data_IF_229649222297
#
_entry.id   IF_229649222297
#
_cell.length_a   1.000
_cell.length_b   1.000
_cell.length_c   1.000
_cell.angle_alpha   90.00
_cell.angle_beta   90.00
_cell.angle_gamma   90.00
#
_symmetry.space_group_name_H-M   'P 1'
#
loop_
_entity.id
_entity.type
_entity.pdbx_description
1 polymer ?
#
# COMPACT_ATOMS: atom_id res chain seq x y z
N UNK A 1 19.32 5.93 18.42
CA UNK A 1 18.32 4.94 18.06
C UNK A 1 17.42 5.32 16.40
N UNK A 2 17.72 6.17 16.00
CA UNK A 2 16.60 6.45 14.93
C UNK A 2 17.50 6.05 13.35
N UNK A 3 19.01 6.25 13.77
CA UNK A 3 19.74 5.10 12.74
C UNK A 3 19.21 3.63 12.47
N UNK A 4 18.87 2.91 13.57
CA UNK A 4 18.58 1.51 13.57
C UNK A 4 17.36 1.22 12.98
N UNK A 5 16.25 2.03 13.12
CA UNK A 5 14.73 2.20 12.56
C UNK A 5 14.65 2.15 11.18
N UNK A 6 15.98 3.28 10.27
CA UNK A 6 15.65 3.57 9.07
C UNK A 6 16.85 2.33 8.45
N UNK A 7 17.55 1.72 8.73
CA UNK A 7 18.69 0.72 7.86
C UNK A 7 17.77 -0.53 8.07
N UNK A 8 16.67 -0.69 9.14
CA UNK A 8 15.63 -1.94 9.01
C UNK A 8 14.14 -1.81 8.07
N UNK A 9 14.09 -0.35 8.17
CA UNK A 9 13.16 -0.42 6.52
C UNK A 9 14.04 -0.22 5.24
N UNK A 10 15.05 0.14 5.56
CA UNK A 10 16.08 0.01 4.30
C UNK A 10 16.11 -0.79 3.53
N UNK A 11 17.11 -2.73 4.93
CA UNK A 11 17.06 -3.72 4.56
C UNK A 11 15.64 -4.55 3.87
N UNK A 12 14.79 -4.40 4.88
CA UNK A 12 13.27 -4.50 4.04
C UNK A 12 12.85 -4.34 2.61
N UNK A 13 13.08 -3.01 2.27
CA UNK A 13 12.49 -2.53 0.94
C UNK A 13 13.97 -3.33 0.13
N UNK A 14 14.74 -3.71 0.10
CA UNK A 14 15.83 -4.11 -0.76
C UNK A 14 15.58 -5.31 -1.07
N UNK A 15 15.20 -6.03 0.22
CA UNK A 15 14.62 -7.75 0.34
C UNK A 15 13.50 -8.01 -0.62
N UNK A 16 12.34 -7.33 -0.46
CA UNK A 16 11.39 -7.05 -1.11
C UNK A 16 11.57 -6.94 -2.62
N UNK A 17 12.21 -6.10 -3.11
CA UNK A 17 12.86 -5.21 -4.32
C UNK A 17 13.11 -6.87 -4.91
N UNK A 18 14.41 -7.22 -4.22
CA UNK A 18 14.71 -8.18 -5.05
C UNK A 18 14.07 -9.39 -4.88
N UNK A 19 12.87 -9.81 -4.36
CA UNK A 19 12.50 -10.85 -4.08
C UNK A 19 10.81 -11.20 -4.96
N UNK A 20 9.95 -9.93 -5.37
CA UNK A 20 9.35 -9.53 -5.65
C UNK A 20 9.04 -8.52 -6.87
N UNK A 21 10.45 -8.02 -7.44
CA UNK A 21 10.33 -6.93 -8.71
C UNK A 21 9.45 -5.57 -8.10
N UNK A 22 8.96 -5.03 -7.05
CA UNK A 22 8.51 -4.16 -7.10
C UNK A 22 8.88 -2.98 -7.58
N UNK A 23 7.90 -2.35 -7.85
CA UNK A 23 8.48 -0.64 -8.96
C UNK A 23 8.73 0.21 -7.75
N UNK A 24 9.83 1.11 -8.18
CA UNK A 24 10.16 2.11 -7.36
C UNK A 24 9.24 2.78 -7.09
N UNK A 25 7.95 3.51 -7.31
CA UNK A 25 7.11 4.09 -6.42
C UNK A 25 6.44 3.33 -5.78
N UNK A 26 6.15 2.00 -5.65
CA UNK A 26 5.02 0.57 -4.62
C UNK A 26 6.30 1.05 -3.37
N UNK A 27 8.10 1.04 -3.89
CA UNK A 27 8.85 0.97 -2.58
C UNK A 27 9.16 2.34 -1.94
N UNK A 28 8.88 3.48 -2.91
CA UNK A 28 9.23 4.48 -1.78
C UNK A 28 7.60 5.04 -1.49
N UNK A 29 6.68 4.75 -1.85
CA UNK A 29 4.92 4.30 -1.03
C UNK A 29 5.20 3.71 0.30
N UNK A 30 5.68 2.52 -0.06
CA UNK A 30 6.29 1.78 1.63
C UNK A 30 6.56 2.42 2.57
N UNK A 31 8.14 2.74 1.84
CA UNK A 31 9.26 3.64 2.70
C UNK A 31 8.49 4.70 3.71
N UNK A 32 7.58 5.50 3.15
CA UNK A 32 7.02 6.79 3.57
C UNK A 32 5.75 6.32 4.44
N UNK A 33 4.98 5.39 4.14
CA UNK A 33 4.22 4.81 4.88
C UNK A 33 4.67 4.16 5.90
N UNK A 34 5.49 3.64 6.00
CA UNK A 34 6.28 2.76 7.28
C UNK A 34 7.08 4.21 8.56
N UNK A 35 7.89 5.09 7.84
CA UNK A 35 8.20 6.17 8.44
C UNK A 35 7.11 7.14 8.70
N UNK A 36 6.46 7.35 8.16
CA UNK A 36 4.93 8.49 8.85
C UNK A 36 4.26 7.56 10.05
N UNK A 37 4.03 6.02 9.64
CA UNK A 37 3.84 5.20 11.45
C UNK A 37 4.25 5.36 12.21
N UNK A 38 6.00 5.60 12.00
CA UNK A 38 7.03 5.20 13.23
C UNK A 38 6.82 7.12 13.91
N UNK A 39 6.62 8.45 12.68
CA UNK A 39 6.65 9.61 13.18
C UNK A 39 5.28 9.69 14.25
N UNK A 40 4.12 8.86 13.73
CA UNK A 40 2.85 9.23 14.47
C UNK A 40 2.68 8.58 15.68
N UNK A 41 3.35 7.21 15.86
CA UNK A 41 3.44 6.44 16.80
C UNK A 41 4.48 7.08 18.11
N UNK A 42 5.34 7.94 17.75
CA UNK A 42 6.03 8.42 18.57
C UNK A 42 5.63 10.18 18.94
N UNK A 43 4.80 10.55 18.37
CA UNK A 43 4.39 11.92 18.66
C UNK A 43 2.75 11.97 19.20
N UNK A 44 1.89 10.66 18.93
CA UNK A 44 0.45 10.53 19.23
C UNK A 44 0.40 9.59 20.19
N UNK A 45 1.31 8.79 20.48
CA UNK A 45 0.90 7.71 21.54
C UNK A 45 1.94 8.51 22.89
N UNK A 46 1.26 8.50 24.20
CA UNK A 46 2.04 8.53 25.06
C UNK A 46 3.28 8.13 25.94
N UNK A 47 3.42 6.76 25.45
CA UNK A 47 4.61 6.14 25.74
C UNK A 47 5.66 5.66 24.35
N UNK A 48 5.18 6.56 23.63
CA UNK A 48 6.00 6.89 22.38
C UNK A 48 6.92 5.29 21.55
N UNK A 49 5.93 4.38 21.30
CA UNK A 49 6.60 3.22 21.30
C UNK A 49 7.52 3.29 19.56
N UNK A 50 8.46 2.88 19.62
CA UNK A 50 9.20 2.81 17.98
C UNK A 50 7.95 1.59 17.21
N UNK A 51 8.27 1.62 16.16
CA UNK A 51 7.51 0.95 15.10
C UNK A 51 8.30 -0.84 15.32
N UNK A 52 9.34 -0.68 16.12
CA UNK A 52 9.45 -2.19 16.38
C UNK A 52 9.09 -2.43 17.91
N UNK A 53 8.32 -1.67 18.79
CA UNK A 53 7.74 -1.90 20.16
C UNK A 53 6.24 -1.83 19.76
N UNK A 54 5.64 -1.59 18.90
CA UNK A 54 4.60 -1.05 18.78
C UNK A 54 3.91 -2.28 18.74
N UNK A 55 2.61 -2.31 19.72
CA UNK A 55 1.85 -3.51 19.98
C UNK A 55 0.72 -3.45 18.73
N UNK A 56 -0.14 -4.66 18.76
CA UNK A 56 -2.08 -4.62 18.19
C UNK A 56 -2.66 -2.88 18.27
N UNK A 57 -2.45 -3.01 19.52
CA UNK A 57 -3.51 -1.52 19.85
C UNK A 57 -2.70 -0.14 19.04
N UNK A 58 -1.78 0.06 19.14
CA UNK A 58 -0.77 1.23 18.27
C UNK A 58 -1.33 0.94 17.13
N UNK A 59 -1.07 0.08 16.93
CA UNK A 59 -1.35 -0.01 15.16
C UNK A 59 -2.43 0.37 14.62
N UNK A 60 -3.68 -0.82 15.55
CA UNK A 60 -5.01 0.06 15.55
C UNK A 60 -5.46 1.35 15.60
N UNK A 61 -5.13 2.11 16.33
CA UNK A 61 -4.86 3.20 16.63
C UNK A 61 -4.44 4.29 15.21
N UNK A 62 -3.06 4.13 15.44
CA UNK A 62 -2.62 4.75 13.94
C UNK A 62 -4.02 4.53 12.63
N UNK A 63 -4.24 3.33 12.21
CA UNK A 63 -4.95 2.71 11.46
C UNK A 63 -6.59 3.74 11.41
N UNK A 64 -7.13 3.98 12.52
CA UNK A 64 -8.53 4.53 13.06
C UNK A 64 -8.05 5.92 12.53
N UNK A 65 -6.51 6.41 13.39
CA UNK A 65 -6.34 7.92 12.97
C UNK A 65 -6.46 8.50 11.14
N UNK A 66 -5.74 7.16 10.23
CA UNK A 66 -5.83 7.65 9.24
C UNK A 66 -6.79 7.88 8.69
N UNK A 67 -7.89 6.40 8.79
CA UNK A 67 -9.14 6.35 8.51
C UNK A 67 -9.85 7.90 8.59
N UNK A 68 -10.19 8.28 9.97
CA UNK A 68 -10.64 9.74 10.32
C UNK A 68 -10.61 10.94 9.76
N UNK A 69 -9.14 10.87 9.36
CA UNK A 69 -8.05 12.34 8.42
C UNK A 69 -7.93 12.05 7.07
N UNK A 70 -9.34 11.05 6.78
CA UNK A 70 -10.13 10.86 5.46
C UNK A 70 -9.35 9.98 4.06
N UNK A 71 -8.23 9.44 5.18
CA UNK A 71 -7.40 8.75 3.61
C UNK A 71 -8.24 7.69 3.27
N UNK A 72 -8.50 7.56 1.99
CA UNK A 72 -8.82 6.56 0.85
C UNK A 72 -8.39 5.09 1.14
N UNK A 73 -9.34 3.86 1.22
CA UNK A 73 -9.88 2.64 0.96
C UNK A 73 -8.72 2.03 0.54
N UNK A 74 -7.83 2.95 -0.28
CA UNK A 74 -6.82 2.22 -1.72
C UNK A 74 -5.81 2.13 -0.70
N UNK A 75 -5.48 3.66 -0.09
CA UNK A 75 -4.04 3.96 0.63
C UNK A 75 -4.52 3.35 1.85
N UNK A 76 -5.28 3.56 3.21
CA UNK A 76 -4.99 2.19 4.14
C UNK A 76 -4.36 0.93 3.90
N UNK A 77 -5.18 0.65 2.91
CA UNK A 77 -4.67 -0.87 2.34
C UNK A 77 -3.70 -1.49 1.70
N UNK A 78 -2.56 -0.05 1.07
CA UNK A 78 -1.51 -0.02 1.04
C UNK A 78 -0.52 0.30 2.31
N UNK A 79 -0.82 0.85 3.11
CA UNK A 79 -0.55 1.02 3.78
C UNK A 79 -0.17 0.25 5.54
N UNK A 80 -1.64 -0.83 5.37
CA UNK A 80 -1.57 -1.98 5.87
C UNK A 80 -0.68 -3.39 5.36
N UNK A 81 -0.71 -3.00 3.89
CA UNK A 81 0.57 -4.14 3.16
C UNK A 81 1.81 -4.04 3.16
N UNK A 82 2.04 -2.82 3.42
CA UNK A 82 3.38 -2.26 3.83
C UNK A 82 4.08 -2.71 5.16
N UNK A 83 3.11 -2.24 6.02
CA UNK A 83 3.24 -3.14 7.71
C UNK A 83 3.53 -4.12 7.58
N UNK A 84 2.38 -5.56 7.46
CA UNK A 84 2.66 -6.58 7.21
C UNK A 84 3.92 -6.58 6.68
N UNK A 85 4.53 -6.51 5.37
CA UNK A 85 5.38 -6.94 4.83
C UNK A 85 6.60 -6.57 5.78
N UNK A 86 6.53 -5.69 6.40
CA UNK A 86 7.92 -5.36 6.99
C UNK A 86 7.38 -5.94 8.58
N UNK A 87 6.67 -5.77 9.17
CA UNK A 87 6.49 -7.05 10.37
C UNK A 87 6.90 -8.36 9.85
N UNK A 88 6.43 -9.25 8.97
CA UNK A 88 7.05 -9.97 8.72
C UNK A 88 7.84 -10.35 8.32
N UNK A 89 9.14 -9.67 8.02
CA UNK A 89 10.38 -9.11 7.53
C UNK A 89 10.87 -9.55 9.11
N UNK A 90 10.48 -8.77 10.06
CA UNK A 90 11.11 -9.07 11.34
C UNK A 90 11.06 -10.38 12.38
N UNK A 91 9.86 -10.45 11.79
CA UNK A 91 9.27 -11.90 12.14
C UNK A 91 10.74 -13.17 11.87
N UNK A 92 10.77 -12.89 10.78
CA UNK A 92 11.63 -13.92 9.60
C UNK A 92 12.72 -13.42 9.88
N UNK A 93 13.38 -12.58 10.53
CA UNK A 93 14.32 -12.41 10.65
C UNK A 93 15.03 -11.92 12.26
N UNK A 94 14.53 -13.08 12.94
CA UNK A 94 14.00 -13.03 14.18
C UNK A 94 14.23 -11.89 14.94
N UNK A 95 13.81 -10.38 14.76
CA UNK A 95 14.13 -9.30 15.24
C UNK A 95 12.81 -8.55 16.37
N UNK A 96 11.72 -9.59 15.91
CA UNK A 96 10.25 -9.39 16.56
C UNK A 96 9.77 -11.15 17.06
N UNK A 97 9.39 -11.35 17.98
CA UNK A 97 8.77 -12.40 18.19
C UNK A 97 7.16 -13.03 17.69
N UNK A 98 6.82 -12.19 17.21
CA UNK A 98 5.31 -11.68 16.81
C UNK A 98 4.85 -10.84 15.80
N UNK A 99 4.12 -11.00 15.01
CA UNK A 99 3.42 -9.79 14.21
C UNK A 99 2.31 -9.45 14.75
N UNK A 100 2.42 -7.97 15.21
CA UNK A 100 1.18 -7.38 15.66
C UNK A 100 0.40 -6.80 14.71
N UNK A 101 0.68 -6.98 13.32
CA UNK A 101 -0.45 -6.97 12.38
C UNK A 101 -1.24 -8.43 11.99
N UNK A 102 -0.74 -9.06 12.89
CA UNK A 102 -1.93 -10.38 12.29
C UNK A 102 -3.53 -10.48 12.08
N UNK A 103 -4.25 -9.47 13.23
CA UNK A 103 -5.53 -9.32 13.42
C UNK A 103 -5.54 -8.01 12.97
N UNK A 104 -5.28 -7.37 12.37
CA UNK A 104 -5.09 -6.00 12.01
C UNK A 104 -6.74 -6.00 10.59
N UNK A 105 -7.44 -6.05 10.60
CA UNK A 105 -8.51 -5.97 9.46
C UNK A 105 -8.08 -4.82 8.08
N UNK A 106 -8.18 -5.19 7.05
CA UNK A 106 -8.44 -4.43 5.71
C UNK A 106 -9.94 -4.17 6.38
N UNK A 107 -10.67 -2.13 5.89
CA UNK A 107 -11.07 -1.72 5.59
C UNK A 107 -11.94 -2.56 4.73
N UNK A 108 -13.13 -2.65 5.07
CA UNK A 108 -14.34 -3.40 4.02
C UNK A 108 -13.94 -2.62 3.13
N UNK A 109 -13.98 -2.82 1.77
CA UNK A 109 -14.16 -2.47 0.07
C UNK A 109 -15.07 -2.83 -0.40
N UNK A 110 -16.17 -2.11 -0.41
CA UNK A 110 -17.23 -2.86 -1.28
C UNK A 110 -16.57 -2.98 -2.82
N UNK A 111 -16.87 -4.35 -3.13
CA UNK A 111 -16.57 -4.34 -4.85
C UNK A 111 -17.59 -4.13 -5.15
N UNK A 112 -16.56 -2.73 -5.67
CA UNK A 112 -17.71 -1.82 -6.68
C UNK A 112 -17.02 -2.66 -8.49
N UNK A 113 -18.71 -3.33 -8.37
CA UNK A 113 -18.98 -4.45 -9.77
C UNK A 113 -18.26 -3.64 -10.83
N UNK A 114 -17.46 -3.80 -11.61
CA UNK A 114 -16.46 -3.31 -13.08
C UNK A 114 -17.92 -2.93 -13.80
N UNK A 115 -17.91 -1.52 -13.93
CA UNK A 115 -19.49 -0.76 -15.26
C UNK A 115 -19.27 -1.81 -16.44
N UNK A 116 -20.38 -2.06 -16.59
CA UNK A 116 -20.57 -2.93 -17.61
C UNK A 116 -21.03 -1.84 -19.00
N UNK A 117 -19.80 -1.86 -19.97
CA UNK A 117 -20.64 -1.22 -21.45
C UNK A 117 -21.50 -1.34 -21.85
N UNK A 118 -22.66 -0.68 -21.97
CA UNK A 118 -23.73 -0.92 -23.01
C UNK A 118 -23.39 -0.89 -24.27
N UNK A 119 -24.35 -1.88 -25.22
CA UNK A 119 -23.75 -2.26 -26.27
C UNK A 119 -23.62 -1.05 -27.37
N UNK A 120 -24.41 0.31 -27.35
CA UNK A 120 -24.28 0.89 -27.83
C UNK A 120 -23.08 2.07 -26.98
N UNK A 121 -22.41 1.49 -26.20
CA UNK A 121 -21.22 2.32 -25.82
C UNK A 121 -19.92 1.59 -25.82
N UNK A 122 -20.41 0.37 -26.94
CA UNK A 122 -18.98 -0.61 -27.12
C UNK A 122 -18.95 0.08 -28.36
N UNK A 123 -20.47 0.24 -29.51
CA UNK A 123 -20.28 0.69 -30.84
C UNK A 123 -19.47 1.79 -30.86
N UNK A 124 -19.63 2.94 -30.32
CA UNK A 124 -19.61 4.26 -30.09
C UNK A 124 -17.78 4.25 -29.60
N UNK A 125 -17.32 3.40 -29.20
CA UNK A 125 -15.70 2.72 -28.52
C UNK A 125 -14.93 2.64 -30.03
N UNK A 126 -15.90 1.14 -30.73
CA UNK A 126 -15.33 0.80 -31.86
C UNK A 126 -14.93 1.97 -33.15
N UNK A 127 -16.16 2.60 -32.60
CA UNK A 127 -16.15 3.56 -33.90
C UNK A 127 -15.07 4.98 -33.82
N UNK A 128 -14.69 5.05 -32.62
CA UNK A 128 -14.19 6.52 -31.83
C UNK A 128 -13.09 6.64 -32.78
N UNK A 129 -11.91 5.21 -32.87
CA UNK A 129 -10.78 5.83 -33.84
C UNK A 129 -10.75 6.17 -35.58
N UNK A 130 -10.48 7.07 -35.61
CA UNK A 130 -10.30 7.73 -37.07
C UNK A 130 -9.28 6.73 -38.06
N UNK A 131 -10.09 6.49 -38.92
CA UNK A 131 -9.50 5.77 -40.08
C UNK A 131 -9.05 6.05 -40.79
N UNK A 132 -8.61 7.46 -40.98
CA UNK A 132 -8.00 8.59 -41.75
C UNK A 132 -6.67 8.71 -41.51
N UNK A 133 -5.74 8.13 -40.21
CA UNK A 133 -4.69 8.03 -39.82
C UNK A 133 -4.17 6.60 -39.53
N UNK A 134 -2.84 6.58 -39.54
CA UNK A 134 -2.15 5.64 -39.60
C UNK A 134 -2.13 4.62 -37.56
N UNK A 135 -2.24 6.09 -36.80
CA UNK A 135 -2.31 5.78 -35.58
C UNK A 135 -3.87 5.29 -35.29
N UNK A 136 -5.12 5.55 -35.92
CA UNK A 136 -6.65 5.36 -35.52
C UNK A 136 -6.60 3.65 -36.59
N UNK A 137 -6.23 3.80 -37.47
CA UNK A 137 -6.28 2.50 -38.21
C UNK A 137 -5.82 1.37 -36.93
N UNK A 138 -4.51 1.53 -36.44
CA UNK A 138 -3.98 0.57 -35.28
C UNK A 138 -4.35 0.60 -34.18
N UNK A 139 -5.52 1.67 -33.70
CA UNK A 139 -6.10 1.75 -32.40
C UNK A 139 -7.57 1.03 -32.57
N UNK A 140 -7.61 1.21 -33.76
CA UNK A 140 -9.38 0.60 -34.55
C UNK A 140 -9.14 -0.84 -34.33
N UNK A 141 -7.91 -1.66 -35.19
CA UNK A 141 -7.70 -3.11 -34.68
C UNK A 141 -6.80 -3.61 -33.58
N UNK A 142 -6.70 -3.02 -32.56
CA UNK A 142 -6.55 -3.28 -31.27
C UNK A 142 -7.77 -3.65 -30.03
N UNK A 143 -8.60 -2.75 -30.68
CA UNK A 143 -10.21 -2.99 -30.16
C UNK A 143 -11.18 -3.94 -30.50
#
# INVERSE_FOLDING_TARGET
>A
MEHSLAKHIAEYLDEIWLQKGLSENTLAAYQRDLVATEVWLAKRLSHSPTLLAANHADLLAAMTSRVNQGAGKRSVARWLSALRGFYRYCVAHERLDEDPTRFLEFPKQGRQLPKSLSAEQVERLLAAPAIDTAVGLRDRAML
#
